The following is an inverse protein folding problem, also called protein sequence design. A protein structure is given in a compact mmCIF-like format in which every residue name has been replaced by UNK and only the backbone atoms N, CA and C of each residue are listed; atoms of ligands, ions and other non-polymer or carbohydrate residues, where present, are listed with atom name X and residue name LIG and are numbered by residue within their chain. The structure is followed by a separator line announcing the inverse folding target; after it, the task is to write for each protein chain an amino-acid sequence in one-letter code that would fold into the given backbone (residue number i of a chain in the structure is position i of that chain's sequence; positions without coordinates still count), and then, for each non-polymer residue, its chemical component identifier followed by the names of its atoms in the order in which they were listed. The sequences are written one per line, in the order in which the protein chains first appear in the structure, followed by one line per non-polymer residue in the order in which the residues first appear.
data_IF_560514400998
#
_entry.id   IF_560514400998
#
_cell.length_a   1.000
_cell.length_b   1.000
_cell.length_c   1.000
_cell.angle_alpha   90.00
_cell.angle_beta   90.00
_cell.angle_gamma   90.00
#
_symmetry.space_group_name_H-M   'P 1'
#
loop_
_entity.id
_entity.type
_entity.pdbx_description
1 polymer ?
#
# COMPACT_ATOMS: atom_id res chain seq x y z
N UNK A 1 68.48 -68.50 -5.65
CA UNK A 1 67.60 -68.41 -4.61
C UNK A 1 67.53 -66.85 -3.74
N UNK A 2 66.15 -66.11 -4.72
CA UNK A 2 66.56 -64.32 -4.37
C UNK A 2 64.74 -64.82 -3.23
N UNK A 3 64.93 -64.02 -2.26
CA UNK A 3 63.29 -63.62 -1.18
C UNK A 3 62.73 -62.73 -2.00
N UNK A 4 61.62 -62.55 -2.22
CA UNK A 4 61.09 -61.15 -2.26
C UNK A 4 60.49 -60.73 -0.96
N UNK A 5 60.79 -58.94 -0.93
CA UNK A 5 60.61 -58.46 0.02
C UNK A 5 59.30 -57.71 -0.29
N UNK A 6 58.77 -57.82 0.91
CA UNK A 6 57.09 -57.21 1.04
C UNK A 6 56.97 -55.82 1.44
N UNK A 7 56.88 -55.19 0.79
CA UNK A 7 56.74 -53.77 1.28
C UNK A 7 55.13 -53.47 1.63
N UNK A 8 54.94 -53.44 2.85
CA UNK A 8 53.51 -53.13 3.36
C UNK A 8 53.07 -51.27 3.62
N UNK A 9 52.00 -50.97 2.65
CA UNK A 9 51.71 -49.86 3.02
C UNK A 9 50.90 -49.71 3.61
N UNK A 10 50.92 -48.98 4.69
CA UNK A 10 49.98 -48.40 5.74
C UNK A 10 49.02 -47.53 5.12
N UNK A 11 47.90 -47.42 4.89
CA UNK A 11 46.67 -46.64 4.26
C UNK A 11 46.18 -46.18 5.68
N UNK A 12 46.58 -44.76 5.48
CA UNK A 12 46.44 -43.74 6.97
C UNK A 12 44.63 -43.51 6.32
N UNK A 13 43.58 -44.24 6.74
CA UNK A 13 42.40 -43.59 6.66
C UNK A 13 42.09 -42.32 7.18
N UNK A 14 41.74 -41.44 6.85
CA UNK A 14 41.54 -39.81 7.32
C UNK A 14 39.91 -39.46 7.75
N UNK A 15 39.47 -40.49 8.45
CA UNK A 15 37.57 -39.93 9.35
C UNK A 15 37.90 -38.36 9.28
N UNK A 16 36.94 -37.78 8.33
CA UNK A 16 36.62 -36.41 8.00
C UNK A 16 35.78 -36.39 9.25
N UNK A 17 35.47 -35.99 10.14
CA UNK A 17 34.31 -36.07 10.96
C UNK A 17 33.50 -34.80 10.86
N UNK A 18 32.57 -34.97 9.57
CA UNK A 18 31.43 -33.70 9.12
C UNK A 18 30.79 -33.44 10.67
N UNK A 19 31.33 -31.99 10.78
CA UNK A 19 30.11 -31.23 11.76
C UNK A 19 29.14 -31.33 11.10
N UNK A 20 28.19 -31.82 11.26
CA UNK A 20 26.57 -31.40 11.04
C UNK A 20 26.54 -29.77 11.53
N UNK A 21 26.77 -29.11 9.94
CA UNK A 21 26.11 -27.93 9.98
C UNK A 21 24.96 -27.52 10.19
N UNK A 22 24.29 -27.64 11.89
CA UNK A 22 22.71 -27.08 11.78
C UNK A 22 22.64 -26.06 10.78
N UNK A 23 22.26 -26.59 9.49
CA UNK A 23 21.47 -25.16 9.13
C UNK A 23 20.46 -24.82 10.01
N UNK A 24 20.31 -23.75 10.35
CA UNK A 24 19.59 -23.17 11.55
C UNK A 24 18.50 -23.13 10.31
N UNK A 25 17.49 -23.18 10.64
CA UNK A 25 16.17 -23.28 9.95
C UNK A 25 15.68 -21.95 9.80
N UNK A 26 15.95 -21.33 9.01
CA UNK A 26 15.28 -19.85 8.86
C UNK A 26 13.95 -19.87 9.30
N UNK A 27 14.04 -18.83 10.45
CA UNK A 27 12.63 -18.71 11.40
C UNK A 27 11.47 -18.42 10.39
N UNK A 28 10.59 -19.11 9.90
CA UNK A 28 10.28 -18.59 9.42
C UNK A 28 9.13 -17.46 9.45
N UNK A 29 9.45 -16.37 9.18
CA UNK A 29 8.87 -15.16 9.35
C UNK A 29 7.54 -15.00 9.80
N UNK A 30 6.81 -15.18 11.14
CA UNK A 30 5.18 -15.22 11.16
C UNK A 30 4.93 -14.11 9.93
N UNK A 31 3.62 -14.73 9.61
CA UNK A 31 2.83 -13.61 9.27
C UNK A 31 1.81 -12.63 9.72
N UNK A 32 2.42 -11.07 8.87
CA UNK A 32 1.77 -9.89 9.48
C UNK A 32 0.38 -10.15 8.50
N UNK A 33 -0.81 -9.44 9.21
CA UNK A 33 -1.80 -9.55 8.43
C UNK A 33 -2.50 -7.98 8.03
N UNK A 34 -2.75 -7.67 7.02
CA UNK A 34 -3.16 -6.63 7.19
C UNK A 34 -4.27 -5.88 8.29
N UNK A 35 -4.55 -4.97 9.07
CA UNK A 35 -5.33 -4.66 9.88
C UNK A 35 -6.40 -3.41 9.98
N UNK A 36 -6.11 -2.14 9.18
CA UNK A 36 -6.20 -1.23 9.64
C UNK A 36 -5.62 -0.09 8.98
N UNK A 37 -6.20 0.85 7.85
CA UNK A 37 -5.70 2.13 7.79
C UNK A 37 -6.12 3.23 8.77
N UNK A 38 -5.36 3.97 9.16
CA UNK A 38 -5.80 5.06 10.31
C UNK A 38 -5.42 6.65 10.11
N UNK A 39 -6.55 7.17 9.87
CA UNK A 39 -7.01 8.87 9.13
C UNK A 39 -7.19 9.54 10.85
N UNK A 40 -6.64 10.82 10.60
CA UNK A 40 -7.29 11.84 11.45
C UNK A 40 -7.96 12.80 10.70
N UNK A 41 -9.01 12.72 11.78
CA UNK A 41 -10.20 13.48 11.50
C UNK A 41 -10.32 14.83 12.66
N UNK A 42 -11.55 15.75 11.63
CA UNK A 42 -11.64 16.74 12.54
C UNK A 42 -13.44 16.01 12.72
N UNK A 43 -13.80 15.47 12.65
CA UNK A 43 -15.06 14.89 12.91
C UNK A 43 -15.15 13.18 12.60
N UNK A 44 -14.46 12.63 13.51
CA UNK A 44 -14.23 10.84 13.39
C UNK A 44 -15.64 10.23 13.22
N UNK A 45 -16.80 10.85 13.91
CA UNK A 45 -18.17 9.92 13.82
C UNK A 45 -18.53 10.36 12.52
N UNK A 46 -18.67 11.61 11.85
CA UNK A 46 -19.10 12.06 10.74
C UNK A 46 -18.05 11.33 9.89
N UNK A 47 -17.13 10.99 9.53
CA UNK A 47 -16.31 10.49 9.03
C UNK A 47 -16.34 8.92 8.81
N UNK A 48 -16.77 8.09 9.86
CA UNK A 48 -16.79 6.97 10.15
C UNK A 48 -18.59 6.75 9.53
N UNK A 49 -19.40 8.01 9.08
CA UNK A 49 -20.81 7.84 8.58
C UNK A 49 -20.49 8.30 7.40
N UNK A 50 -19.72 8.72 7.06
CA UNK A 50 -19.67 8.71 5.24
C UNK A 50 -19.28 7.47 4.81
N UNK A 51 -18.44 6.73 4.89
CA UNK A 51 -17.47 5.44 4.25
C UNK A 51 -18.84 4.62 4.00
N UNK A 52 -19.74 4.10 4.20
CA UNK A 52 -20.99 3.28 4.16
C UNK A 52 -21.61 4.03 3.21
N UNK A 53 -21.88 4.80 2.70
CA UNK A 53 -22.43 5.95 1.52
C UNK A 53 -22.26 5.41 -0.02
N UNK A 54 -20.95 5.27 -0.12
CA UNK A 54 -20.25 4.93 -1.56
C UNK A 54 -20.04 3.43 -1.49
N UNK A 55 -19.80 2.72 -0.43
CA UNK A 55 -19.76 1.51 -0.36
C UNK A 55 -20.74 0.53 0.99
N UNK A 56 -21.60 0.76 0.18
CA UNK A 56 -23.40 0.11 1.36
C UNK A 56 -23.13 -1.08 1.49
N UNK A 57 -22.59 -1.73 0.18
CA UNK A 57 -22.06 -3.29 0.33
C UNK A 57 -21.26 -3.99 1.45
N UNK A 58 -19.85 -3.34 1.50
CA UNK A 58 -18.86 -3.99 2.14
C UNK A 58 -18.69 -3.00 3.39
N UNK A 59 -18.92 -1.88 3.86
CA UNK A 59 -18.64 -0.92 4.67
C UNK A 59 -19.46 -0.81 5.73
N UNK A 60 -18.95 -0.59 6.77
CA UNK A 60 -20.13 -0.51 8.35
C UNK A 60 -19.67 0.63 9.46
N UNK A 61 -20.28 1.28 9.70
CA UNK A 61 -19.67 2.50 10.86
C UNK A 61 -20.22 1.19 12.19
N UNK A 62 -18.83 1.76 13.12
CA UNK A 62 -18.70 0.90 13.91
C UNK A 62 -17.60 1.76 15.12
N UNK A 63 -17.47 1.09 16.14
CA UNK A 63 -16.08 1.46 16.87
C UNK A 63 -15.43 0.49 16.88
N UNK A 64 -14.16 0.71 17.32
CA UNK A 64 -12.94 -0.41 17.34
C UNK A 64 -12.23 -0.34 18.57
N UNK A 65 -11.71 -0.28 19.41
CA UNK A 65 -10.84 -0.35 20.28
C UNK A 65 -10.70 1.14 20.94
N UNK A 66 -11.89 1.80 21.20
CA UNK A 66 -12.23 2.83 21.54
C UNK A 66 -12.31 4.31 20.47
N UNK A 67 -11.66 3.77 18.96
CA UNK A 67 -11.83 4.57 17.63
C UNK A 67 -13.28 4.74 17.10
N UNK A 68 -13.83 5.65 16.10
CA UNK A 68 -14.92 5.60 15.88
C UNK A 68 -14.11 5.02 14.09
N UNK A 69 -15.39 3.73 14.07
CA UNK A 69 -14.27 3.17 12.60
C UNK A 69 -15.79 2.69 11.49
N UNK A 70 -14.85 2.20 10.65
CA UNK A 70 -15.87 1.62 10.00
C UNK A 70 -15.26 0.27 9.62
N UNK A 71 -15.76 -0.79 9.61
CA UNK A 71 -15.58 -2.18 9.00
C UNK A 71 -15.66 -2.11 8.17
N UNK A 72 -14.78 -3.24 7.07
CA UNK A 72 -14.51 -3.72 5.58
C UNK A 72 -14.18 -4.63 5.07
N UNK A 73 -14.68 -5.89 5.66
CA UNK A 73 -14.46 -7.05 5.36
C UNK A 73 -13.64 -7.88 6.76
N UNK A 74 -12.48 -8.20 6.70
CA UNK A 74 -11.82 -8.25 7.76
C UNK A 74 -10.88 -6.80 8.23
N UNK A 75 -11.10 -6.04 7.75
CA UNK A 75 -10.44 -4.76 8.05
C UNK A 75 -11.35 -3.14 8.31
N UNK A 76 -10.05 -2.79 9.50
CA UNK A 76 -10.73 -1.25 10.19
C UNK A 76 -10.11 -0.05 9.07
N UNK A 77 -10.70 0.98 9.57
CA UNK A 77 -10.49 2.41 8.59
C UNK A 77 -10.51 2.86 9.89
N UNK A 78 -9.58 3.24 11.09
CA UNK A 78 -10.07 4.23 12.32
C UNK A 78 -9.59 5.56 12.00
N UNK A 79 -10.01 6.15 12.69
CA UNK A 79 -10.25 7.83 13.19
C UNK A 79 -9.53 8.14 14.79
N UNK A 80 -8.78 9.14 14.58
CA UNK A 80 -8.58 10.09 15.18
C UNK A 80 -8.46 11.06 15.26
N UNK A 81 -9.41 12.10 16.05
CA UNK A 81 -9.70 13.22 16.52
C UNK A 81 -8.78 14.35 16.62
N UNK A 82 -8.14 15.10 15.55
CA UNK A 82 -7.66 16.26 15.74
C UNK A 82 -8.09 17.62 15.69
N UNK A 83 -7.52 18.48 16.21
CA UNK A 83 -8.10 20.13 16.39
C UNK A 83 -8.66 20.54 15.02
N UNK A 84 -7.65 20.29 13.89
CA UNK A 84 -7.55 21.47 12.82
C UNK A 84 -7.80 20.52 11.61
N UNK A 85 -7.87 20.53 10.49
CA UNK A 85 -8.19 19.24 9.31
C UNK A 85 -6.47 19.34 8.39
N UNK A 86 -6.46 18.05 8.92
CA UNK A 86 -4.85 17.45 8.44
C UNK A 86 -4.58 17.73 6.86
N UNK A 87 -3.46 17.90 7.02
CA UNK A 87 -2.88 18.17 5.83
C UNK A 87 -2.75 16.66 4.77
N UNK A 88 -3.33 16.95 3.47
CA UNK A 88 -3.10 15.54 2.70
C UNK A 88 -2.61 16.39 1.17
N UNK A 89 -2.64 15.88 -0.02
CA UNK A 89 -1.67 15.68 -1.06
C UNK A 89 -1.74 17.21 -1.84
N UNK A 90 -2.87 17.47 -1.34
CA UNK A 90 -2.94 19.22 -1.86
C UNK A 90 -2.44 20.48 -1.35
N UNK A 91 -2.43 19.90 0.29
CA UNK A 91 -2.27 20.93 1.08
C UNK A 91 -0.79 21.52 1.61
N UNK A 92 -0.14 20.27 1.43
CA UNK A 92 0.85 19.75 1.94
C UNK A 92 2.22 19.40 1.59
N UNK A 93 3.21 18.99 1.84
CA UNK A 93 4.19 18.27 1.46
C UNK A 93 3.81 16.87 1.09
N UNK A 94 4.04 16.16 -0.10
CA UNK A 94 3.93 14.73 -0.13
C UNK A 94 4.06 13.64 1.12
N UNK A 95 3.70 12.99 1.41
CA UNK A 95 4.08 11.38 2.09
C UNK A 95 4.04 10.19 0.94
N UNK A 96 4.41 9.12 1.73
CA UNK A 96 4.24 8.25 0.80
C UNK A 96 2.74 7.44 0.84
N UNK A 97 1.70 7.54 1.45
CA UNK A 97 0.72 7.39 1.02
C UNK A 97 -0.38 8.24 0.17
N UNK A 98 -0.36 7.87 -0.35
CA UNK A 98 -1.55 8.34 -1.75
C UNK A 98 -2.81 8.01 -1.47
N UNK A 99 -3.92 7.15 -1.51
CA UNK A 99 -4.92 6.73 -1.13
C UNK A 99 -5.39 6.21 -1.22
N UNK A 100 -6.39 5.31 -0.29
CA UNK A 100 -6.43 3.74 -0.76
C UNK A 100 -8.19 3.54 -1.00
N UNK A 101 -8.49 2.48 -1.51
CA UNK A 101 -9.96 2.08 -2.28
C UNK A 101 -10.26 0.99 -2.29
N UNK A 102 -11.50 1.05 -2.74
CA UNK A 102 -12.11 -0.56 -3.56
C UNK A 102 -12.56 -1.08 -4.64
N UNK A 103 -12.19 -2.45 -4.27
CA UNK A 103 -12.87 -2.70 -5.65
C UNK A 103 -14.14 -2.74 -5.76
N UNK A 104 -15.20 -2.38 -7.29
CA UNK A 104 -16.24 -2.58 -7.11
C UNK A 104 -16.38 -3.12 -8.82
N UNK A 105 -17.38 -3.98 -8.98
CA UNK A 105 -18.18 -4.49 -10.20
C UNK A 105 -18.16 -3.80 -11.03
N UNK A 106 -18.40 -2.52 -11.01
CA UNK A 106 -19.05 -1.64 -12.20
C UNK A 106 -18.54 0.05 -11.77
N UNK A 107 -17.13 0.08 -11.90
CA UNK A 107 -16.64 1.60 -11.32
C UNK A 107 -17.23 2.53 -11.76
N UNK A 108 -17.75 2.34 -13.39
CA UNK A 108 -18.33 4.19 -13.89
C UNK A 108 -20.23 3.75 -13.17
N UNK A 109 -20.53 2.95 -12.99
CA UNK A 109 -21.89 2.90 -11.97
C UNK A 109 -21.84 3.37 -11.15
N UNK A 110 -20.65 3.08 -10.01
CA UNK A 110 -20.61 3.67 -8.61
C UNK A 110 -19.92 5.62 -8.84
N UNK A 111 -19.43 5.57 -9.79
CA UNK A 111 -19.48 7.33 -10.09
C UNK A 111 -20.41 7.81 -10.66
N UNK A 112 -21.19 7.47 -11.46
CA UNK A 112 -22.54 8.51 -11.43
C UNK A 112 -23.47 8.23 -9.89
N UNK A 113 -23.35 6.90 -9.48
CA UNK A 113 -24.53 6.61 -8.03
C UNK A 113 -23.57 7.81 -7.35
N UNK A 114 -22.27 7.88 -7.35
CA UNK A 114 -21.78 8.98 -6.59
C UNK A 114 -22.13 10.30 -6.84
N UNK A 115 -22.44 10.32 -7.90
CA UNK A 115 -22.84 12.21 -8.20
C UNK A 115 -24.00 12.19 -8.08
N UNK A 116 -24.93 11.46 -7.96
CA UNK A 116 -25.96 11.31 -7.40
C UNK A 116 -26.71 11.52 -6.13
N UNK A 117 -25.69 10.81 -5.39
CA UNK A 117 -25.63 10.75 -3.89
C UNK A 117 -25.08 12.71 -3.87
N UNK A 118 -24.44 13.00 -4.83
CA UNK A 118 -24.16 14.17 -4.13
C UNK A 118 -22.52 14.54 -3.52
N UNK A 119 -21.60 13.15 -3.65
CA UNK A 119 -20.59 12.95 -3.13
C UNK A 119 -19.53 13.93 -4.00
N UNK A 120 -18.53 14.85 -3.22
CA UNK A 120 -17.63 15.18 -4.19
C UNK A 120 -16.58 14.43 -4.92
N UNK A 121 -16.21 14.20 -5.83
CA UNK A 121 -15.58 13.80 -7.18
C UNK A 121 -14.33 14.72 -7.28
N UNK A 122 -13.31 13.97 -6.65
CA UNK A 122 -11.49 14.23 -6.87
C UNK A 122 -11.02 15.16 -7.84
N UNK A 123 -10.72 16.28 -7.37
CA UNK A 123 -10.06 17.32 -8.86
C UNK A 123 -9.23 17.07 -9.09
N UNK A 124 -8.20 16.69 -9.89
CA UNK A 124 -7.07 15.83 -9.94
C UNK A 124 -5.82 17.29 -10.85
N UNK A 125 -6.90 17.56 -11.87
CA UNK A 125 -5.98 18.92 -12.56
C UNK A 125 -6.39 19.58 -13.07
N UNK A 126 -6.19 20.92 -13.67
CA UNK A 126 -6.52 22.33 -14.82
C UNK A 126 -7.01 21.43 -15.97
N UNK A 127 -7.98 21.49 -16.45
CA UNK A 127 -7.84 21.68 -17.80
C UNK A 127 -7.23 23.00 -18.99
N UNK A 128 -6.92 22.64 -20.06
CA UNK A 128 -6.13 23.70 -20.66
C UNK A 128 -7.41 25.11 -20.83
N UNK A 129 -8.37 24.49 -20.52
CA UNK A 129 -9.30 26.15 -20.59
C UNK A 129 -9.37 26.70 -19.10
N UNK A 130 -8.56 26.58 -17.96
CA UNK A 130 -8.55 26.80 -16.76
C UNK A 130 -9.62 26.55 -15.27
N UNK A 131 -10.75 24.85 -16.19
CA UNK A 131 -11.44 24.64 -15.67
C UNK A 131 -10.98 23.08 -14.90
N UNK A 132 -11.46 22.92 -13.88
CA UNK A 132 -10.76 21.93 -12.95
C UNK A 132 -11.81 20.74 -13.45
N UNK A 133 -10.59 19.64 -13.61
CA UNK A 133 -11.36 17.73 -14.26
C UNK A 133 -11.12 17.07 -13.03
N UNK A 134 -12.50 16.53 -13.12
CA UNK A 134 -12.42 15.27 -12.38
C UNK A 134 -11.54 14.07 -12.44
N UNK A 135 -11.40 13.52 -11.94
CA UNK A 135 -9.99 12.04 -11.62
C UNK A 135 -10.90 11.34 -12.37
N UNK A 136 -11.03 10.25 -13.40
CA UNK A 136 -11.72 8.98 -13.58
C UNK A 136 -11.12 8.37 -14.80
N UNK A 137 -11.19 7.11 -14.76
CA UNK A 137 -11.14 6.22 -16.18
C UNK A 137 -11.85 6.93 -17.52
N UNK A 138 -12.80 7.24 -17.40
CA UNK A 138 -14.08 8.20 -18.15
C UNK A 138 -13.02 9.25 -18.85
N UNK A 139 -12.69 10.29 -18.00
CA UNK A 139 -11.89 11.30 -18.14
C UNK A 139 -10.60 11.10 -18.79
N UNK A 140 -9.27 9.69 -18.61
CA UNK A 140 -8.00 9.49 -18.74
C UNK A 140 -8.23 8.21 -19.86
N UNK A 141 -9.56 7.69 -20.71
CA UNK A 141 -9.43 7.00 -21.51
C UNK A 141 -8.37 6.64 -22.78
N UNK A 142 -7.37 5.49 -22.41
CA UNK A 142 -6.49 4.71 -22.99
C UNK A 142 -5.29 6.14 -23.17
N UNK A 143 -5.00 6.42 -22.44
CA UNK A 143 -3.92 7.57 -21.79
C UNK A 143 -4.15 8.99 -23.00
N UNK A 144 -5.29 9.35 -23.28
CA UNK A 144 -4.89 10.31 -24.45
C UNK A 144 -4.73 11.99 -23.49
N UNK A 145 -4.19 12.70 -24.28
CA UNK A 145 -3.97 13.89 -23.71
C UNK A 145 -4.87 14.56 -23.20
N UNK A 146 -4.65 15.89 -22.44
CA UNK A 146 -5.82 16.60 -22.14
C UNK A 146 -6.42 17.13 -23.04
N UNK A 147 -5.97 17.50 -24.05
CA UNK A 147 -7.07 18.41 -25.18
C UNK A 147 -7.72 17.68 -25.75
N UNK A 148 -7.60 16.06 -25.88
CA UNK A 148 -8.05 15.12 -26.38
C UNK A 148 -9.46 14.84 -25.56
N UNK A 149 -8.90 14.95 -24.23
CA UNK A 149 -9.96 14.65 -23.59
C UNK A 149 -11.21 15.63 -23.41
N UNK A 150 -10.45 16.90 -23.72
CA UNK A 150 -11.61 18.17 -23.41
C UNK A 150 -12.24 18.32 -25.20
N UNK A 151 -11.48 17.72 -26.36
CA UNK A 151 -12.31 17.05 -27.26
C UNK A 151 -13.18 16.22 -27.47
N UNK A 152 -13.30 15.31 -27.11
CA UNK A 152 -13.88 14.30 -26.39
C UNK A 152 -15.13 14.73 -25.88
N UNK A 153 -15.04 15.23 -24.59
CA UNK A 153 -16.22 16.08 -24.09
C UNK A 153 -17.09 17.06 -24.60
N UNK A 154 -16.55 17.91 -25.16
CA UNK A 154 -16.68 19.45 -25.96
C UNK A 154 -17.67 18.53 -27.20
N UNK A 155 -17.65 16.93 -28.04
CA UNK A 155 -18.22 16.52 -28.74
C UNK A 155 -19.14 15.72 -27.94
N UNK A 156 -19.41 15.11 -26.90
CA UNK A 156 -20.56 14.74 -26.29
C UNK A 156 -20.14 13.31 -26.20
N UNK A 157 -18.82 12.77 -26.59
CA UNK A 157 -17.89 11.61 -26.69
C UNK A 157 -17.52 10.60 -25.53
N UNK A 158 -18.06 9.39 -25.41
CA UNK A 158 -17.71 9.18 -24.18
C UNK A 158 -16.87 8.00 -24.16
N UNK A 159 -15.66 7.79 -24.11
CA UNK A 159 -15.12 6.64 -24.31
C UNK A 159 -15.74 5.23 -23.49
N UNK A 160 -15.24 4.32 -24.72
CA UNK A 160 -15.82 2.75 -24.24
C UNK A 160 -14.43 2.26 -23.12
N UNK A 161 -14.62 1.83 -22.20
CA UNK A 161 -13.57 1.27 -21.00
C UNK A 161 -13.90 0.56 -20.83
N UNK A 162 -13.11 -1.18 -20.65
CA UNK A 162 -13.02 -1.92 -20.24
C UNK A 162 -12.40 -1.80 -19.25
N UNK A 163 -12.76 -1.86 -17.63
CA UNK A 163 -12.34 -1.61 -16.77
C UNK A 163 -11.98 -0.01 -16.64
N UNK A 164 -11.95 0.36 -15.24
CA UNK A 164 -12.34 1.92 -14.87
C UNK A 164 -11.73 1.63 -13.54
N UNK A 165 -11.77 3.49 -13.09
CA UNK A 165 -11.40 3.84 -11.55
C UNK A 165 -12.00 5.02 -11.66
N UNK A 166 -12.07 5.49 -10.01
CA UNK A 166 -12.71 6.93 -9.73
C UNK A 166 -12.26 7.36 -8.73
N UNK A 167 -12.06 8.38 -8.06
CA UNK A 167 -11.68 9.11 -7.09
C UNK A 167 -12.58 9.98 -6.42
N UNK A 168 -13.11 9.68 -5.46
CA UNK A 168 -13.91 10.64 -4.21
C UNK A 168 -12.85 11.57 -3.39
N UNK A 169 -13.45 12.38 -2.61
CA UNK A 169 -13.02 13.47 -1.62
C UNK A 169 -13.46 13.01 -0.15
N UNK A 170 -13.42 12.50 0.61
CA UNK A 170 -13.96 11.82 1.62
C UNK A 170 -14.15 12.92 2.84
N UNK A 171 -14.19 12.46 4.27
CA UNK A 171 -13.91 13.87 5.01
C UNK A 171 -12.73 13.77 5.12
N UNK A 172 -12.57 15.21 5.18
CA UNK A 172 -11.16 15.64 5.87
C UNK A 172 -10.05 15.96 4.35
N UNK A 173 -11.04 15.74 3.51
CA UNK A 173 -10.28 15.33 1.84
C UNK A 173 -9.55 14.36 1.45
N UNK A 174 -9.84 13.32 2.34
CA UNK A 174 -8.97 11.85 2.22
C UNK A 174 -9.90 11.86 0.72
N UNK A 175 -8.49 11.21 -0.21
CA UNK A 175 -8.86 10.45 -1.64
C UNK A 175 -8.59 9.25 -1.50
N UNK A 176 -10.14 8.85 -2.20
CA UNK A 176 -10.70 7.05 -2.37
C UNK A 176 -10.97 6.53 -3.39
N UNK A 177 -9.89 5.42 -3.60
CA UNK A 177 -10.20 5.03 -4.59
C UNK A 177 -11.74 4.16 -4.95
N UNK A 178 -12.36 4.39 -6.63
CA UNK A 178 -13.48 3.18 -6.61
C UNK A 178 -13.10 2.80 -8.03
N UNK A 179 -12.40 1.32 -7.83
CA UNK A 179 -11.43 0.47 -8.91
C UNK A 179 -12.30 -0.29 -9.41
N UNK A 180 -12.43 -0.87 -11.07
CA UNK A 180 -13.37 -1.97 -11.36
C UNK A 180 -12.36 -3.10 -11.37
N UNK A 181 -12.41 -4.06 -10.43
CA UNK A 181 -11.60 -5.09 -10.40
C UNK A 181 -12.80 -6.28 -9.83
N UNK A 182 -12.83 -7.26 -10.24
CA UNK A 182 -13.72 -8.44 -9.34
C UNK A 182 -15.14 -8.37 -9.78
N UNK A 183 -16.12 -9.19 -8.98
CA UNK A 183 -17.16 -9.25 -9.04
C UNK A 183 -18.19 -8.49 -8.19
N UNK A 184 -17.37 -8.26 -6.66
CA UNK A 184 -18.05 -8.10 -5.43
C UNK A 184 -17.31 -6.83 -4.58
N UNK A 185 -18.11 -5.51 -4.16
CA UNK A 185 -17.10 -4.71 -3.72
C UNK A 185 -16.66 -4.71 -2.51
N UNK A 186 -15.55 -3.83 -2.27
CA UNK A 186 -14.48 -4.42 -1.36
C UNK A 186 -13.58 -3.42 -0.86
N UNK A 187 -12.97 -3.49 0.39
CA UNK A 187 -12.07 -2.89 0.43
C UNK A 187 -10.57 -3.59 0.09
N UNK A 188 -9.90 -3.34 -0.97
CA UNK A 188 -8.29 -3.88 -0.96
C UNK A 188 -7.40 -3.57 -1.55
N UNK A 189 -6.96 -2.34 -1.24
CA UNK A 189 -5.65 -1.86 -1.57
C UNK A 189 -5.56 -0.39 -1.02
N UNK A 190 -4.36 -0.08 -0.52
CA UNK A 190 -3.59 1.10 -0.47
C UNK A 190 -2.56 1.58 -1.75
N UNK A 191 -2.62 3.10 -2.13
CA UNK A 191 -1.82 3.09 -3.08
C UNK A 191 -0.42 3.90 -2.56
N UNK A 192 0.73 3.85 -2.73
CA UNK A 192 1.92 4.49 -2.03
C UNK A 192 3.00 5.26 -3.58
N UNK A 193 3.48 5.87 -2.67
CA UNK A 193 4.78 6.68 -3.70
C UNK A 193 6.04 6.17 -3.05
N UNK A 194 7.13 5.97 -3.54
CA UNK A 194 8.08 5.56 -2.78
C UNK A 194 9.06 5.77 -3.80
N UNK A 195 10.49 6.68 -2.83
CA UNK A 195 11.26 7.31 -4.37
C UNK A 195 12.19 5.89 -4.40
N UNK A 196 12.47 5.03 -4.04
CA UNK A 196 13.38 3.94 -4.66
C UNK A 196 11.98 2.65 -4.74
N UNK A 197 11.26 2.49 -4.88
CA UNK A 197 9.93 1.56 -4.89
C UNK A 197 10.26 -0.12 -5.13
N UNK A 198 11.73 -0.23 -6.18
CA UNK A 198 12.39 -1.90 -5.93
C UNK A 198 12.55 -2.17 -4.71
N UNK A 199 13.32 -1.43 -3.68
CA UNK A 199 13.77 -1.03 -2.98
C UNK A 199 12.54 -1.30 -0.98
N UNK A 200 11.89 -0.72 -1.48
CA UNK A 200 10.48 -0.44 -0.79
C UNK A 200 9.68 -1.87 -0.42
N UNK A 201 9.42 -2.59 -1.44
CA UNK A 201 8.73 -3.86 -2.13
C UNK A 201 9.99 -5.13 -1.48
N UNK A 202 11.11 -4.79 -1.79
CA UNK A 202 11.82 -5.58 -0.69
C UNK A 202 11.98 -5.44 0.54
N UNK A 203 12.32 -4.21 1.18
CA UNK A 203 12.39 -4.00 2.76
C UNK A 203 10.83 -4.59 2.93
N UNK A 204 9.45 -4.41 2.71
CA UNK A 204 8.28 -5.03 2.81
C UNK A 204 8.43 -6.41 3.07
N UNK A 205 8.89 -7.03 2.07
CA UNK A 205 8.66 -8.85 1.77
C UNK A 205 9.68 -9.02 3.25
N UNK A 206 11.10 -8.47 3.35
CA UNK A 206 12.13 -9.24 4.16
C UNK A 206 11.87 -8.79 5.71
N UNK A 207 11.27 -7.88 5.82
CA UNK A 207 11.00 -6.86 6.79
C UNK A 207 9.50 -7.69 7.64
N UNK A 208 8.69 -7.60 6.82
CA UNK A 208 7.55 -7.88 7.56
C UNK A 208 6.30 -8.92 6.66
N UNK A 209 7.30 -10.10 5.61
CA UNK A 209 6.80 -10.85 4.89
C UNK A 209 5.39 -10.86 4.12
N UNK A 210 5.43 -9.46 3.24
CA UNK A 210 4.72 -9.05 2.75
C UNK A 210 5.24 -10.06 1.11
N UNK A 211 3.91 -10.11 0.10
CA UNK A 211 3.87 -11.37 -0.50
C UNK A 211 4.46 -10.19 -1.98
N UNK A 212 4.83 -10.61 -2.68
CA UNK A 212 5.06 -10.26 -3.87
C UNK A 212 4.24 -11.04 -5.43
N UNK A 213 3.05 -9.86 -5.35
CA UNK A 213 2.06 -11.45 -6.53
C UNK A 213 3.09 -11.53 -7.49
N UNK A 214 2.31 -12.91 -8.56
CA UNK A 214 2.95 -13.05 -9.62
C UNK A 214 2.37 -12.34 -10.23
N UNK A 215 3.75 -12.13 -11.72
CA UNK A 215 3.24 -11.35 -12.89
C UNK A 215 1.99 -11.97 -13.93
N UNK A 216 1.63 -11.14 -14.48
CA UNK A 216 0.71 -11.33 -15.69
C UNK A 216 1.60 -12.48 -16.27
N UNK A 217 0.72 -14.02 -16.02
CA UNK A 217 0.94 -15.25 -16.41
C UNK A 217 1.50 -16.24 -15.50
N UNK A 218 1.39 -15.77 -13.85
CA UNK A 218 1.45 -16.58 -13.11
C UNK A 218 2.99 -17.17 -12.14
N UNK A 219 3.70 -16.42 -13.17
CA UNK A 219 5.21 -16.28 -12.73
C UNK A 219 5.73 -15.16 -11.36
N UNK A 220 5.90 -16.03 -10.55
CA UNK A 220 6.39 -15.24 -9.12
C UNK A 220 7.34 -14.19 -9.80
N UNK A 221 7.35 -12.61 -9.85
CA UNK A 221 8.58 -11.63 -9.84
C UNK A 221 9.65 -11.93 -8.90
N UNK A 222 10.76 -12.46 -9.86
CA UNK A 222 11.95 -12.76 -9.51
C UNK A 222 12.09 -11.75 -8.57
N UNK A 223 13.04 -12.70 -7.62
CA UNK A 223 13.56 -11.26 -6.38
C UNK A 223 14.53 -10.60 -7.24
N UNK A 224 14.28 -9.07 -6.22
CA UNK A 224 15.32 -8.40 -6.59
C UNK A 224 16.61 -8.99 -6.36
N UNK A 225 17.17 -9.00 -7.68
CA UNK A 225 18.90 -9.21 -7.72
C UNK A 225 19.77 -8.36 -8.09
N UNK A 226 20.50 -7.97 -7.10
CA UNK A 226 21.24 -6.65 -7.60
C UNK A 226 20.71 -5.58 -6.59
N UNK A 227 21.41 -3.63 -7.03
CA UNK A 227 21.09 -2.42 -6.03
C UNK A 227 19.96 -2.55 -6.99
N UNK A 228 18.86 -2.46 -5.48
CA UNK A 228 17.45 -1.80 -5.60
C UNK A 228 17.38 -0.67 -5.97
N UNK A 229 18.50 0.51 -5.71
CA UNK A 229 18.79 1.47 -6.47
C UNK A 229 18.92 1.78 -7.60
N UNK A 230 19.57 0.96 -8.54
CA UNK A 230 19.50 1.25 -9.97
C UNK A 230 18.57 1.28 -10.85
N UNK A 231 17.43 0.53 -10.29
CA UNK A 231 15.82 0.37 -11.25
C UNK A 231 15.42 1.90 -11.80
N UNK A 232 15.73 2.50 -12.75
CA UNK A 232 14.98 3.50 -13.47
C UNK A 232 13.44 3.17 -14.11
N UNK A 233 12.63 4.15 -13.60
CA UNK A 233 11.36 4.14 -14.08
C UNK A 233 10.53 5.11 -15.12
N UNK A 234 9.95 4.72 -16.37
CA UNK A 234 9.96 5.87 -16.82
C UNK A 234 9.05 6.76 -16.91
N UNK A 235 9.14 7.99 -17.40
CA UNK A 235 8.50 9.18 -16.93
C UNK A 235 7.03 9.51 -17.37
N UNK A 236 6.46 9.96 -16.48
CA UNK A 236 4.74 9.43 -16.64
C UNK A 236 4.27 10.01 -17.82
N UNK A 237 3.65 8.99 -18.34
CA UNK A 237 3.11 9.14 -20.01
C UNK A 237 1.81 10.32 -20.14
N UNK A 238 1.49 10.13 -18.63
CA UNK A 238 0.07 10.81 -18.66
C UNK A 238 0.11 12.64 -18.45
N UNK A 239 -0.03 12.96 -19.28
CA UNK A 239 0.23 14.36 -19.58
C UNK A 239 0.06 15.82 -19.18
N UNK A 240 -1.50 15.51 -18.22
CA UNK A 240 -2.42 16.19 -17.27
C UNK A 240 -1.86 16.84 -15.84
N UNK A 241 -1.07 15.68 -15.61
CA UNK A 241 -0.80 15.37 -14.23
C UNK A 241 0.17 17.02 -13.87
N UNK A 242 0.27 17.88 -14.69
CA UNK A 242 1.46 18.79 -14.62
C UNK A 242 1.36 19.26 -13.53
N UNK A 243 0.22 20.36 -12.92
CA UNK A 243 0.23 20.44 -11.46
C UNK A 243 0.29 19.92 -10.35
N UNK A 244 -0.58 18.68 -10.51
CA UNK A 244 -0.47 17.17 -8.87
C UNK A 244 0.30 16.54 -9.29
N UNK A 245 1.21 16.35 -10.52
CA UNK A 245 2.58 15.43 -10.96
C UNK A 245 2.24 13.96 -10.68
N UNK A 246 0.48 13.32 -9.89
CA UNK A 246 0.62 12.18 -9.63
C UNK A 246 0.33 10.78 -10.08
N UNK A 247 -0.33 10.89 -11.33
CA UNK A 247 -0.41 10.09 -11.72
C UNK A 247 0.93 8.88 -12.43
N UNK A 248 0.56 7.93 -11.90
CA UNK A 248 2.28 7.16 -12.84
C UNK A 248 1.61 5.70 -12.72
N UNK A 249 2.49 4.65 -13.75
CA UNK A 249 2.45 3.17 -13.87
C UNK A 249 2.84 3.03 -12.22
N UNK A 250 1.98 1.91 -11.61
CA UNK A 250 2.73 1.14 -11.24
C UNK A 250 3.79 0.47 -11.54
N UNK A 251 5.31 0.91 -10.06
CA UNK A 251 6.32 -0.13 -10.40
C UNK A 251 6.12 -1.56 -9.78
N UNK A 252 5.42 -1.75 -9.28
CA UNK A 252 5.36 -3.18 -8.59
C UNK A 252 4.06 -2.96 -7.51
N UNK A 253 3.98 -4.24 -6.78
CA UNK A 253 3.22 -4.20 -5.46
C UNK A 253 3.90 -5.29 -4.77
N UNK A 254 2.97 -5.05 -3.30
CA UNK A 254 2.54 -6.29 -2.60
C UNK A 254 1.98 -6.67 -1.71
N UNK A 255 1.51 -7.97 -0.88
CA UNK A 255 0.34 -7.94 -0.34
C UNK A 255 0.18 -8.50 0.94
N UNK A 256 -0.52 -8.03 1.96
CA UNK A 256 -0.67 -8.53 3.03
C UNK A 256 -1.88 -9.16 2.69
N UNK A 257 -2.23 -10.36 2.93
CA UNK A 257 -3.34 -10.94 3.08
C UNK A 257 -4.16 -10.73 1.65
N UNK A 258 -5.24 -10.60 0.99
CA UNK A 258 -6.09 -10.07 0.11
C UNK A 258 -5.91 -8.45 0.11
N UNK A 259 -4.80 -7.54 0.53
CA UNK A 259 -4.89 -6.35 0.67
C UNK A 259 -3.78 -6.03 -0.53
N UNK A 260 -3.45 -5.51 -1.12
CA UNK A 260 -2.47 -4.99 -2.27
C UNK A 260 -1.91 -3.27 -2.02
N UNK A 261 -0.82 -3.66 -1.29
CA UNK A 261 -0.25 -2.35 -1.16
C UNK A 261 0.86 -1.85 -2.58
N UNK A 262 -0.13 -1.23 -3.27
CA UNK A 262 0.12 -0.75 -4.75
C UNK A 262 1.29 0.69 -5.32
N UNK A 263 2.28 0.19 -5.74
CA UNK A 263 3.61 0.21 -5.59
C UNK A 263 3.84 1.83 -6.74
N UNK A 264 4.50 2.92 -6.46
CA UNK A 264 4.24 3.95 -7.37
C UNK A 264 5.74 4.64 -7.11
N UNK A 265 6.55 5.10 -8.63
CA UNK A 265 7.87 5.87 -8.61
C UNK A 265 7.60 7.41 -7.93
N UNK A 266 8.23 7.52 -7.13
CA UNK A 266 8.06 9.14 -6.36
C UNK A 266 9.54 9.78 -7.06
N UNK A 267 8.80 10.60 -8.02
CA UNK A 267 10.25 11.64 -8.90
C UNK A 267 10.88 13.19 -7.90
N UNK A 268 9.55 13.43 -7.28
CA UNK A 268 9.40 14.56 -6.66
C UNK A 268 10.88 14.60 -5.67
N UNK A 269 10.79 15.81 -4.62
CA UNK A 269 12.30 15.79 -3.49
C UNK A 269 11.55 14.97 -2.05
N UNK A 270 12.55 14.87 -1.30
CA UNK A 270 12.05 13.60 -0.34
C UNK A 270 10.44 13.82 0.43
N UNK A 271 9.89 12.39 0.37
CA UNK A 271 9.07 12.21 1.01
C UNK A 271 9.08 12.60 2.65
N UNK A 272 8.05 13.08 3.26
CA UNK A 272 8.16 13.47 4.62
C UNK A 272 7.05 12.07 5.41
N UNK A 273 7.22 12.22 6.60
CA UNK A 273 6.57 11.38 7.84
C UNK A 273 4.76 11.76 7.61
N UNK A 274 4.29 10.80 7.33
CA UNK A 274 2.57 10.16 7.42
C UNK A 274 2.15 10.85 8.34
N UNK A 275 3.19 10.45 9.84
CA UNK A 275 2.65 11.52 10.98
C UNK A 275 1.83 12.17 11.03
N UNK A 276 0.70 12.48 11.65
CA UNK A 276 0.12 14.17 11.67
C UNK A 276 -0.77 14.39 10.26
N UNK A 277 -0.65 13.76 9.57
CA UNK A 277 -1.28 13.87 7.81
C UNK A 277 -2.50 12.90 7.96
N UNK A 278 -3.14 13.18 6.79
CA UNK A 278 -4.60 12.45 6.30
C UNK A 278 -4.58 11.56 6.67
N UNK A 279 -3.72 10.38 5.95
CA UNK A 279 -3.29 9.15 6.50
C UNK A 279 -2.09 9.03 7.17
N UNK A 280 -2.91 9.05 8.64
CA UNK A 280 -0.94 8.81 9.82
C UNK A 280 -0.11 7.60 9.98
N UNK A 281 -1.43 6.44 9.21
CA UNK A 281 -0.60 5.17 9.66
C UNK A 281 -1.41 4.18 8.80
N UNK A 282 -0.71 3.21 8.32
CA UNK A 282 -1.86 1.76 8.35
C UNK A 282 -0.96 0.79 9.22
N UNK A 283 -1.79 -0.61 9.75
CA UNK A 283 -1.31 -1.00 10.36
C UNK A 283 -1.63 -3.00 9.91
N UNK A 284 -0.40 -3.20 10.68
CA UNK A 284 -0.19 -5.20 10.55
C UNK A 284 -0.35 -5.37 11.97
N UNK A 285 -1.50 -6.36 11.65
CA UNK A 285 -1.60 -7.68 13.14
C UNK A 285 -0.57 -8.28 13.50
N UNK A 286 0.11 -9.26 14.47
CA UNK A 286 0.62 -10.25 14.61
C UNK A 286 -0.04 -11.05 15.79
N UNK A 287 0.14 -12.14 16.28
CA UNK A 287 -0.34 -13.46 17.39
C UNK A 287 0.61 -13.10 18.28
N UNK A 288 1.94 -12.40 18.52
CA UNK A 288 3.21 -12.14 19.41
C UNK A 288 3.75 -10.88 19.31
N UNK A 289 3.14 -9.90 19.45
CA UNK A 289 4.17 -8.34 19.55
C UNK A 289 5.42 -8.63 19.91
N UNK A 290 5.86 -9.16 21.13
CA UNK A 290 6.71 -9.57 21.40
C UNK A 290 8.01 -9.97 20.58
N UNK A 291 7.77 -10.79 20.06
CA UNK A 291 8.58 -11.55 19.38
C UNK A 291 8.85 -10.64 17.80
N UNK A 292 8.22 -10.25 17.58
CA UNK A 292 7.86 -9.53 16.06
C UNK A 292 8.53 -8.26 16.16
N UNK A 293 8.60 -7.60 17.65
CA UNK A 293 9.39 -6.27 18.19
C UNK A 293 10.79 -6.58 18.32
N UNK A 294 10.88 -8.10 19.09
CA UNK A 294 12.46 -8.56 18.92
C UNK A 294 12.94 -8.37 17.82
N UNK A 295 12.66 -9.30 16.93
CA UNK A 295 13.06 -9.34 15.60
C UNK A 295 13.35 -8.27 14.91
N UNK A 296 12.47 -7.36 14.54
CA UNK A 296 12.85 -6.40 13.83
C UNK A 296 13.80 -5.31 14.63
N UNK A 297 13.75 -5.05 15.65
CA UNK A 297 14.97 -4.61 16.25
C UNK A 297 16.21 -5.00 15.85
N UNK A 298 16.03 -6.11 16.23
CA UNK A 298 17.34 -7.08 15.57
C UNK A 298 17.82 -7.14 14.19
N UNK A 299 16.84 -6.87 13.26
CA UNK A 299 17.31 -6.14 11.89
C UNK A 299 17.16 -4.97 11.75
N UNK A 300 17.06 -4.25 12.71
CA UNK A 300 17.57 -2.93 12.48
C UNK A 300 16.59 -2.07 12.11
N UNK A 301 15.31 -2.27 11.91
CA UNK A 301 14.17 -1.67 11.72
C UNK A 301 14.16 -0.31 12.89
N UNK A 302 13.73 0.52 12.31
CA UNK A 302 13.30 2.28 13.33
C UNK A 302 12.24 1.84 14.12
N UNK A 303 11.93 2.02 15.23
CA UNK A 303 10.99 1.96 15.84
C UNK A 303 10.30 4.07 16.14
N UNK A 304 9.09 4.25 16.07
CA UNK A 304 9.03 5.68 16.21
C UNK A 304 7.96 5.11 17.66
N UNK A 305 7.49 4.41 17.76
CA UNK A 305 7.02 4.11 19.57
C UNK A 305 7.17 2.80 19.92
N UNK A 306 7.40 2.49 21.24
CA UNK A 306 7.74 1.41 21.88
C UNK A 306 6.41 0.40 21.85
N UNK A 307 6.49 -0.89 22.27
CA UNK A 307 5.05 -1.18 22.96
C UNK A 307 4.34 -0.56 24.03
N UNK A 308 3.04 -0.30 23.55
CA UNK A 308 2.02 0.08 24.28
C UNK A 308 0.84 -0.52 24.44
N UNK A 309 0.30 0.56 25.49
CA UNK A 309 -1.38 -0.10 25.32
C UNK A 309 -2.38 0.32 24.50
N UNK A 310 -3.06 -0.33 23.49
CA UNK A 310 -3.99 0.57 22.49
C UNK A 310 -4.85 -0.48 23.03
N UNK A 311 -5.81 0.39 23.33
CA UNK A 311 -7.94 -0.12 23.99
C UNK A 311 -7.12 -1.43 25.02
N UNK A 312 -7.77 -2.48 24.14
CA UNK A 312 -8.16 -3.76 24.76
C UNK A 312 -6.29 -4.81 24.64
N UNK A 313 -5.96 -4.08 24.01
CA UNK A 313 -4.46 -5.04 23.02
C UNK A 313 -3.19 -4.08 23.25
N UNK A 314 -1.84 -4.36 22.50
CA UNK A 314 -0.83 -3.55 22.83
C UNK A 314 -0.22 -3.08 21.19
N UNK A 315 0.38 -1.80 21.20
CA UNK A 315 0.11 -1.81 19.94
C UNK A 315 2.29 -1.51 19.72
N UNK A 316 2.88 -1.28 18.64
CA UNK A 316 4.34 -0.77 18.79
C UNK A 316 3.96 -0.28 17.04
N UNK A 317 5.01 1.09 17.56
CA UNK A 317 5.44 1.76 15.89
C UNK A 317 6.82 1.93 15.15
N UNK A 318 6.22 1.08 13.94
CA UNK A 318 7.93 1.24 13.04
C UNK A 318 7.88 2.28 11.93
N UNK A 319 8.84 2.81 11.46
CA UNK A 319 9.14 3.96 10.52
C UNK A 319 9.80 2.48 8.97
N UNK A 320 8.48 2.43 7.86
CA UNK A 320 9.35 1.86 6.87
C UNK A 320 9.76 2.73 5.59
N UNK A 321 10.09 2.52 4.54
CA UNK A 321 10.79 2.92 3.54
C UNK A 321 9.71 4.38 3.30
N UNK A 322 10.44 5.66 2.72
CA UNK A 322 10.02 6.43 2.53
C UNK A 322 9.23 7.42 4.40
N UNK A 323 9.91 7.23 5.28
CA UNK A 323 9.41 7.51 6.39
C UNK A 323 7.28 7.54 6.74
N UNK A 324 7.13 6.20 5.87
CA UNK A 324 5.51 6.05 6.49
C UNK A 324 5.53 5.15 7.92
N UNK A 325 4.82 5.35 8.40
CA UNK A 325 4.34 4.93 9.85
C UNK A 325 3.69 3.79 9.53
N UNK A 326 4.19 2.87 10.23
CA UNK A 326 3.57 1.56 9.98
C UNK A 326 2.70 1.29 11.47
N UNK A 327 2.06 0.71 12.46
CA UNK A 327 1.03 0.70 13.30
C UNK A 327 1.46 -1.46 13.44
N UNK A 328 2.10 -2.09 14.35
CA UNK A 328 2.33 -3.26 14.50
C UNK A 328 0.97 -3.60 16.19
N UNK A 329 -0.38 -4.07 15.76
CA UNK A 329 -0.95 -4.56 16.87
C UNK A 329 -0.71 -6.18 17.30
N UNK A 330 -0.78 -6.66 18.11
CA UNK A 330 -0.77 -7.56 18.65
C UNK A 330 -2.98 -7.90 18.86
N UNK A 331 -3.38 -9.11 17.82
CA UNK A 331 -4.34 -9.74 18.11
C UNK A 331 -4.55 -10.92 18.49
N UNK A 332 -5.16 -11.55 19.56
CA UNK A 332 -5.55 -12.63 20.15
C UNK A 332 -6.35 -13.63 19.08
#
# INVERSE_FOLDING_TARGET
MKLPTLTFAAVLAIVALAAPHAQEAAARIEALHFHHVHLNSTDPKAAAAYYPKPFALSAAATTFNGFEAVKTGNVYILFTKVATTPQNELTGPQTSVWHFGWNTPNSRKYDENFRAMGLTIAQMWDAADGKLVDLSSDTLPGLPTQEQILEMRAKGTQPTLQGGFGYLRGPDGAMIENAQSGTTERFNHVHMYHEHPECAMQWYTEHLGARRPAGRGGVAAPAATGDCHTKTYAPPTWPSFAKTGFVRDPAGSVNFDDISISIRPWPGGGLVSTRGKIYDHWALSTADLEVTVTRLKREGVKFLEEIHPWGNSRAAMIEGPDRIAIELVEVK
#
